data_IF_121582459374
#
_entry.id   IF_121582459374
#
_cell.length_a   1.000
_cell.length_b   1.000
_cell.length_c   1.000
_cell.angle_alpha   90.00
_cell.angle_beta   90.00
_cell.angle_gamma   90.00
#
_symmetry.space_group_name_H-M   'P 1'
#
loop_
_entity.id
_entity.type
_entity.pdbx_description
1 polymer ?
#
# COMPACT_ATOMS: atom_id res chain seq x y z
N UNK A 1 14.43 -13.88 20.18
CA UNK A 1 14.22 -14.49 18.82
C UNK A 1 15.89 -14.26 18.63
N UNK A 2 16.38 -15.62 18.08
CA UNK A 2 17.69 -15.30 16.99
C UNK A 2 17.48 -15.58 15.98
N UNK A 3 17.49 -14.67 15.00
CA UNK A 3 17.98 -14.76 13.28
C UNK A 3 18.90 -15.63 13.16
N UNK A 4 18.57 -16.63 12.01
CA UNK A 4 20.00 -17.10 11.66
C UNK A 4 19.83 -16.96 10.03
N UNK A 5 21.10 -16.29 9.82
CA UNK A 5 21.67 -16.66 7.91
C UNK A 5 21.95 -17.62 7.60
N UNK A 6 21.38 -18.39 7.18
CA UNK A 6 22.65 -19.06 6.09
C UNK A 6 22.23 -19.33 5.04
N UNK A 7 23.22 -18.26 4.66
CA UNK A 7 23.77 -17.32 3.24
C UNK A 7 25.21 -16.93 3.08
N UNK A 8 26.29 -17.85 2.75
CA UNK A 8 27.33 -17.35 2.26
C UNK A 8 28.08 -16.07 1.62
N UNK A 9 26.87 -15.52 1.19
CA UNK A 9 27.28 -14.30 0.41
C UNK A 9 26.74 -13.14 1.06
N UNK A 10 25.97 -13.67 2.45
CA UNK A 10 25.08 -12.24 3.31
C UNK A 10 25.99 -11.94 4.30
N UNK A 11 26.99 -13.67 4.50
CA UNK A 11 28.09 -13.56 5.55
C UNK A 11 29.31 -13.02 4.78
N UNK A 12 29.22 -13.22 3.85
CA UNK A 12 30.87 -12.53 3.53
C UNK A 12 30.35 -11.05 3.22
N UNK A 13 29.31 -10.40 2.90
CA UNK A 13 29.02 -9.18 2.51
C UNK A 13 28.84 -8.18 3.84
N UNK A 14 28.28 -8.72 4.90
CA UNK A 14 28.48 -8.13 6.61
C UNK A 14 30.22 -8.20 6.89
N UNK A 15 30.71 -9.65 6.47
CA UNK A 15 32.39 -9.27 7.34
C UNK A 15 32.84 -7.95 6.41
N UNK A 16 32.82 -7.99 5.21
CA UNK A 16 33.58 -6.75 4.24
C UNK A 16 33.12 -5.38 4.81
N UNK A 17 31.43 -5.01 5.48
CA UNK A 17 30.88 -4.12 5.69
C UNK A 17 31.50 -4.09 7.52
N UNK A 18 31.71 -4.99 7.90
CA UNK A 18 32.35 -4.86 9.74
C UNK A 18 33.28 -4.33 9.75
N UNK A 19 34.24 -4.83 8.67
CA UNK A 19 35.64 -4.42 8.73
C UNK A 19 35.69 -3.10 7.96
N UNK A 20 35.16 -2.66 7.10
CA UNK A 20 35.05 -1.62 6.43
C UNK A 20 34.98 -0.31 7.46
N UNK A 21 33.38 -0.23 8.21
CA UNK A 21 32.45 0.17 8.46
C UNK A 21 33.31 0.62 10.34
N UNK A 22 33.94 -0.84 10.78
CA UNK A 22 34.31 -1.06 11.89
C UNK A 22 32.70 -0.81 12.79
N UNK A 23 31.71 -1.47 12.49
CA UNK A 23 30.49 -1.45 12.90
C UNK A 23 30.18 -3.01 13.28
N UNK A 24 29.39 -3.15 14.59
CA UNK A 24 28.99 -4.29 14.70
C UNK A 24 28.28 -5.12 13.55
N UNK A 25 27.97 -6.26 12.91
CA UNK A 25 26.99 -6.69 11.81
C UNK A 25 25.65 -6.36 12.90
N UNK A 26 24.99 -6.85 13.51
CA UNK A 26 24.02 -6.49 14.49
C UNK A 26 23.01 -5.28 14.25
N UNK A 27 24.22 -3.93 14.34
CA UNK A 27 23.74 -2.44 14.14
C UNK A 27 23.58 -1.87 12.74
N UNK A 28 24.56 -2.87 12.23
CA UNK A 28 24.52 -2.60 10.59
C UNK A 28 22.87 -3.38 9.86
N UNK A 29 22.60 -4.62 10.23
CA UNK A 29 21.88 -5.06 9.89
C UNK A 29 20.39 -4.37 10.69
N UNK A 30 19.97 -4.08 11.61
CA UNK A 30 19.03 -3.05 11.94
C UNK A 30 18.90 -2.17 11.73
N UNK A 31 20.00 -1.30 11.12
CA UNK A 31 19.95 -0.42 10.56
C UNK A 31 19.44 -0.47 8.93
N UNK A 32 19.66 -1.56 8.64
CA UNK A 32 19.26 -1.81 6.99
C UNK A 32 17.40 -2.01 6.97
N UNK A 33 17.52 -3.06 8.27
CA UNK A 33 16.00 -3.08 7.90
C UNK A 33 14.91 -1.93 9.26
N UNK A 34 15.53 -0.85 9.28
CA UNK A 34 14.44 0.66 9.78
C UNK A 34 15.19 1.21 8.11
N UNK A 35 15.90 1.13 7.24
CA UNK A 35 15.98 1.87 6.30
C UNK A 35 14.76 1.61 5.37
N UNK A 36 14.77 0.08 5.11
CA UNK A 36 13.76 -0.85 4.64
C UNK A 36 11.91 -0.33 4.65
N UNK A 37 11.89 -0.64 6.31
CA UNK A 37 10.79 -0.22 6.61
C UNK A 37 10.37 0.97 6.23
N UNK A 38 11.07 2.22 6.18
CA UNK A 38 10.63 3.32 6.20
C UNK A 38 10.40 3.72 4.57
N UNK A 39 10.92 2.90 4.01
CA UNK A 39 11.20 2.87 2.63
C UNK A 39 9.77 2.09 2.04
N UNK A 40 9.60 1.05 2.68
CA UNK A 40 7.99 0.26 2.34
C UNK A 40 7.05 1.16 2.82
N UNK A 41 6.92 1.71 3.97
CA UNK A 41 5.90 2.47 4.71
C UNK A 41 5.72 3.76 3.28
N UNK A 42 6.41 4.35 3.05
CA UNK A 42 6.49 5.55 2.34
C UNK A 42 6.01 5.10 0.91
N UNK A 43 6.07 4.39 0.38
CA UNK A 43 6.14 3.59 -0.75
C UNK A 43 4.22 3.29 -0.90
N UNK A 44 3.88 2.57 0.56
CA UNK A 44 2.17 2.48 0.99
C UNK A 44 1.60 3.52 0.78
N UNK A 45 2.05 4.61 1.40
CA UNK A 45 1.90 5.99 1.88
C UNK A 45 1.53 6.52 -0.19
N UNK A 46 1.97 6.76 -0.52
CA UNK A 46 2.18 7.06 -1.92
C UNK A 46 1.24 6.28 -2.81
N UNK A 47 0.83 5.17 -2.37
CA UNK A 47 0.05 3.99 -3.21
C UNK A 47 -1.25 4.67 -2.40
N UNK A 48 -1.38 5.14 -1.26
CA UNK A 48 -3.28 5.15 -0.65
C UNK A 48 -2.80 6.65 -1.32
N UNK A 49 -2.20 7.64 -1.00
CA UNK A 49 -2.73 8.79 -1.50
C UNK A 49 -2.84 8.52 -3.21
N UNK A 50 -2.33 8.06 -3.97
CA UNK A 50 -2.90 7.69 -5.38
C UNK A 50 -3.88 7.56 -5.38
N UNK A 51 -4.97 6.35 -4.70
CA UNK A 51 -5.89 6.01 -4.66
C UNK A 51 -7.13 6.72 -4.10
N UNK A 52 -6.49 7.82 -3.39
CA UNK A 52 -7.79 8.64 -2.94
C UNK A 52 -7.94 9.32 -3.68
N UNK A 53 -7.14 10.27 -4.13
CA UNK A 53 -6.89 11.33 -5.77
C UNK A 53 -7.64 10.47 -6.88
N UNK A 54 -7.57 9.44 -7.31
CA UNK A 54 -7.82 8.38 -8.40
C UNK A 54 -9.42 8.46 -7.39
N UNK A 55 -9.78 8.57 -6.52
CA UNK A 55 -11.45 8.38 -6.29
C UNK A 55 -11.89 9.65 -6.19
N UNK A 56 -11.38 10.19 -6.08
CA UNK A 56 -11.71 12.03 -6.32
C UNK A 56 -12.16 12.69 -7.50
N UNK A 57 -10.95 12.10 -8.35
CA UNK A 57 -11.33 12.33 -9.71
C UNK A 57 -12.79 11.77 -10.07
N UNK A 58 -12.71 10.54 -10.16
CA UNK A 58 -13.87 9.50 -10.43
C UNK A 58 -15.25 10.56 -10.16
N UNK A 59 -14.84 10.61 -8.55
CA UNK A 59 -16.14 11.26 -8.19
C UNK A 59 -17.00 12.66 -8.75
N UNK A 60 -15.60 13.29 -8.99
CA UNK A 60 -15.96 14.87 -9.76
C UNK A 60 -16.43 14.85 -11.37
N UNK A 61 -15.78 13.60 -11.91
CA UNK A 61 -16.06 12.97 -13.33
C UNK A 61 -17.82 12.77 -13.15
N UNK A 62 -18.15 12.02 -11.98
CA UNK A 62 -19.07 11.36 -12.05
C UNK A 62 -20.27 12.29 -11.49
N UNK A 63 -19.92 13.41 -10.96
CA UNK A 63 -21.23 14.62 -10.75
C UNK A 63 -21.17 15.61 -11.73
N UNK A 64 -20.24 15.75 -12.56
CA UNK A 64 -19.64 16.73 -13.75
C UNK A 64 -20.86 15.84 -15.10
N UNK A 65 -20.98 14.99 -15.03
CA UNK A 65 -21.58 13.89 -16.41
C UNK A 65 -23.18 14.64 -16.27
N UNK A 66 -23.30 14.44 -17.26
CA UNK A 66 -24.94 14.77 -17.75
C UNK A 66 -26.37 13.83 -17.14
N UNK A 67 -26.97 14.06 -16.00
CA UNK A 67 -27.83 13.09 -15.97
C UNK A 67 -28.57 12.26 -16.99
N UNK A 68 -28.39 11.07 -17.10
CA UNK A 68 -29.29 10.38 -18.33
C UNK A 68 -30.68 9.35 -17.99
N UNK A 69 -31.01 9.45 -16.69
CA UNK A 69 -31.93 8.84 -16.16
C UNK A 69 -32.44 10.08 -14.69
N UNK A 70 -33.73 10.58 -14.72
CA UNK A 70 -33.93 11.53 -13.37
C UNK A 70 -34.86 10.74 -12.97
N UNK A 71 -34.50 9.58 -12.60
CA UNK A 71 -35.72 8.98 -12.37
C UNK A 71 -35.50 8.34 -10.88
N UNK A 72 -35.43 8.95 -9.24
CA UNK A 72 -35.16 8.01 -8.43
C UNK A 72 -35.07 6.68 -8.27
N UNK A 73 -33.52 6.26 -7.36
CA UNK A 73 -33.66 5.09 -7.88
C UNK A 73 -34.40 4.19 -7.48
N UNK A 74 -35.81 3.95 -6.49
CA UNK A 74 -36.25 3.04 -6.32
C UNK A 74 -37.44 2.98 -7.88
N UNK A 75 -37.93 3.66 -8.54
CA UNK A 75 -38.61 3.52 -9.67
C UNK A 75 -36.78 3.18 -10.76
N UNK A 76 -36.65 3.09 -10.72
CA UNK A 76 -35.16 2.18 -11.54
C UNK A 76 -34.97 0.61 -11.14
N UNK A 77 -35.06 0.67 -9.88
CA UNK A 77 -34.87 -0.76 -9.29
C UNK A 77 -36.25 -1.77 -9.77
N UNK A 78 -35.84 -2.62 -10.02
CA UNK A 78 -37.15 -3.43 -9.80
C UNK A 78 -37.63 -3.71 -8.83
N UNK A 79 -37.37 -3.70 -7.70
CA UNK A 79 -37.39 -3.98 -6.26
C UNK A 79 -38.61 -3.70 -5.59
N UNK A 80 -39.36 -4.12 -4.87
CA UNK A 80 -40.37 -3.30 -4.01
C UNK A 80 -39.62 -2.81 -2.85
N UNK A 81 -40.98 -2.50 -1.92
CA UNK A 81 -39.95 -2.04 -0.62
C UNK A 81 -39.39 -3.28 0.24
N UNK A 82 -39.90 -4.36 0.18
CA UNK A 82 -39.39 -5.48 0.64
C UNK A 82 -37.77 -6.75 -0.35
N UNK A 83 -37.26 -5.57 -0.88
CA UNK A 83 -36.52 -6.29 -1.91
C UNK A 83 -36.78 -7.60 -2.71
N UNK A 84 -37.91 -7.35 -3.01
CA UNK A 84 -38.74 -8.67 -3.82
C UNK A 84 -38.63 -8.09 -5.71
N UNK A 85 -37.94 -8.73 -6.72
CA UNK A 85 -38.54 -8.34 -8.07
C UNK A 85 -39.67 -8.40 -7.82
N UNK A 86 -40.24 -7.20 -8.57
CA UNK A 86 -41.64 -7.10 -9.20
C UNK A 86 -41.80 -6.88 -11.11
#
# INVERSE_FOLDING_TARGET
>A
MSITIDNAEVEALLADLTATTHRAAPDLLLELLRRERARVEEDRQRDRAAAIASGRLLHERTYASQLVDPRPIEEILAYDENGLPV
#
